data_IF_349596250362
#
_entry.id   IF_349596250362
#
_cell.length_a   1.000
_cell.length_b   1.000
_cell.length_c   1.000
_cell.angle_alpha   90.00
_cell.angle_beta   90.00
_cell.angle_gamma   90.00
#
_symmetry.space_group_name_H-M   'P 1'
#
loop_
_entity.id
_entity.type
_entity.pdbx_description
1 polymer ?
#
# COMPACT_ATOMS: atom_id res chain seq x y z
N UNK A 1 8.40 -11.61 -2.79
CA UNK A 1 9.33 -10.37 -3.61
C UNK A 1 9.16 -10.26 -5.47
N UNK A 2 7.78 -9.32 -6.66
CA UNK A 2 8.25 -9.61 -7.33
C UNK A 2 9.42 -8.29 -8.03
N UNK A 3 10.30 -9.00 -9.18
CA UNK A 3 10.81 -8.25 -9.79
C UNK A 3 10.79 -8.17 -11.30
N UNK A 4 10.03 -7.10 -11.50
CA UNK A 4 10.18 -6.31 -12.60
C UNK A 4 11.14 -5.87 -13.67
N UNK A 5 11.34 -5.83 -14.71
CA UNK A 5 12.33 -5.24 -15.32
C UNK A 5 11.60 -4.25 -16.05
N UNK A 6 12.11 -2.98 -16.29
CA UNK A 6 11.80 -1.65 -17.61
C UNK A 6 13.07 -1.32 -18.14
N UNK A 7 12.48 -1.48 -19.40
CA UNK A 7 13.48 -0.95 -20.49
C UNK A 7 13.19 -0.19 -22.06
N UNK A 8 13.42 0.75 -22.33
CA UNK A 8 13.05 1.24 -23.73
C UNK A 8 14.23 0.34 -24.66
N UNK A 9 13.15 0.51 -25.77
CA UNK A 9 14.00 -0.25 -27.52
C UNK A 9 14.62 0.27 -28.31
N UNK A 10 14.99 0.17 -29.49
CA UNK A 10 15.16 0.72 -30.26
C UNK A 10 14.24 2.02 -31.41
N UNK A 11 12.96 1.28 -31.16
CA UNK A 11 11.82 1.62 -31.56
C UNK A 11 11.29 2.92 -30.60
N UNK A 12 11.84 2.76 -28.95
CA UNK A 12 11.02 4.02 -28.55
C UNK A 12 10.21 3.12 -27.42
N UNK A 13 10.06 2.08 -27.57
CA UNK A 13 8.52 1.91 -26.81
C UNK A 13 9.06 1.23 -25.51
N UNK A 14 8.42 1.49 -24.60
CA UNK A 14 8.36 1.35 -23.11
C UNK A 14 7.94 0.00 -23.01
N UNK A 15 9.04 -0.90 -22.38
CA UNK A 15 8.70 -2.59 -22.10
C UNK A 15 8.74 -2.79 -20.32
N UNK A 16 7.53 -3.27 -20.30
CA UNK A 16 7.71 -4.08 -18.82
C UNK A 16 7.65 -5.62 -18.63
N UNK A 17 8.67 -6.30 -18.16
CA UNK A 17 8.63 -7.58 -17.87
C UNK A 17 8.53 -8.30 -16.91
N UNK A 18 7.97 -9.14 -16.31
CA UNK A 18 8.06 -9.52 -15.01
C UNK A 18 9.25 -10.49 -15.23
N UNK A 19 10.31 -10.53 -14.19
CA UNK A 19 11.54 -11.47 -14.56
C UNK A 19 11.59 -12.70 -13.09
N UNK A 20 10.72 -12.38 -12.83
CA UNK A 20 10.90 -13.32 -11.35
C UNK A 20 9.87 -13.07 -10.13
N UNK A 21 9.12 -14.25 -9.58
CA UNK A 21 8.75 -14.15 -8.07
C UNK A 21 9.48 -14.83 -6.96
N UNK A 22 9.73 -13.95 -6.18
CA UNK A 22 10.50 -15.03 -5.65
C UNK A 22 10.10 -15.01 -3.68
N UNK A 23 10.19 -15.82 -3.55
CA UNK A 23 9.91 -16.51 -2.23
C UNK A 23 11.08 -15.15 -1.21
N UNK A 24 10.89 -14.60 -0.27
CA UNK A 24 11.96 -13.95 0.68
C UNK A 24 11.81 -14.14 2.07
N UNK A 25 12.59 -15.53 2.24
CA UNK A 25 12.83 -16.35 3.86
C UNK A 25 13.52 -15.31 4.93
N UNK A 26 13.92 -14.10 4.32
CA UNK A 26 14.72 -13.45 5.24
C UNK A 26 14.62 -11.72 4.80
N UNK A 27 14.17 -10.86 5.83
CA UNK A 27 13.87 -9.77 5.25
C UNK A 27 15.05 -8.55 5.80
N UNK A 28 16.34 -9.04 6.05
CA UNK A 28 17.75 -8.47 5.77
C UNK A 28 18.09 -8.21 4.25
N UNK A 29 18.50 -7.06 4.19
CA UNK A 29 19.08 -6.27 3.28
C UNK A 29 20.22 -7.04 2.33
N UNK A 30 21.01 -7.89 2.71
CA UNK A 30 21.97 -8.49 1.89
C UNK A 30 21.34 -9.83 1.38
N UNK A 31 20.09 -10.36 1.89
CA UNK A 31 19.38 -11.77 1.66
C UNK A 31 18.93 -11.32 0.37
N UNK A 32 17.78 -10.35 0.64
CA UNK A 32 17.42 -9.34 -0.81
C UNK A 32 18.49 -9.44 -1.80
N UNK A 33 19.47 -8.66 -1.85
CA UNK A 33 20.54 -8.26 -2.66
C UNK A 33 21.33 -9.15 -3.35
N UNK A 34 21.12 -10.49 -2.62
CA UNK A 34 21.63 -12.10 -3.02
C UNK A 34 20.64 -12.18 -4.33
N UNK A 35 19.63 -12.28 -3.69
CA UNK A 35 18.48 -12.67 -4.49
C UNK A 35 18.12 -11.77 -5.76
N UNK A 36 17.95 -10.67 -5.70
CA UNK A 36 18.41 -9.46 -6.56
C UNK A 36 19.47 -10.02 -7.67
N UNK A 37 20.93 -10.40 -7.36
CA UNK A 37 22.04 -11.01 -8.11
C UNK A 37 21.74 -11.92 -8.70
N UNK A 38 21.29 -13.56 -8.09
CA UNK A 38 20.91 -14.35 -8.84
C UNK A 38 20.16 -14.08 -9.77
N UNK A 39 18.90 -13.39 -9.57
CA UNK A 39 17.53 -13.16 -10.68
C UNK A 39 18.43 -12.36 -11.51
N UNK A 40 19.14 -11.10 -11.59
CA UNK A 40 19.48 -10.40 -12.49
C UNK A 40 20.71 -11.04 -13.62
N UNK A 41 21.57 -11.91 -13.05
CA UNK A 41 22.45 -12.95 -13.06
C UNK A 41 21.99 -14.17 -14.07
N UNK A 42 20.79 -14.95 -13.57
CA UNK A 42 20.11 -16.00 -14.45
C UNK A 42 19.36 -15.05 -15.97
N UNK A 43 19.08 -13.76 -15.83
CA UNK A 43 18.39 -12.70 -16.86
C UNK A 43 19.61 -12.39 -18.07
N UNK A 44 21.14 -12.77 -17.46
CA UNK A 44 22.30 -12.15 -18.57
C UNK A 44 22.37 -10.36 -18.30
N UNK A 45 21.47 -10.07 -17.05
CA UNK A 45 21.38 -8.27 -17.57
C UNK A 45 22.41 -7.74 -16.18
N UNK A 46 23.18 -7.33 -17.01
CA UNK A 46 24.56 -7.07 -16.69
C UNK A 46 24.45 -5.16 -16.40
N UNK A 47 23.69 -4.51 -17.43
CA UNK A 47 23.78 -3.23 -17.39
C UNK A 47 22.46 -2.68 -17.15
N UNK A 48 22.61 -2.36 -15.80
CA UNK A 48 21.82 -1.97 -14.93
C UNK A 48 22.03 -0.34 -14.73
N UNK A 49 21.21 0.68 -14.85
CA UNK A 49 20.66 1.98 -14.66
C UNK A 49 20.67 2.51 -13.26
N UNK A 50 19.39 1.86 -13.09
CA UNK A 50 18.41 2.35 -11.72
C UNK A 50 17.70 0.76 -11.05
N UNK A 51 17.48 0.83 -9.69
CA UNK A 51 16.19 -0.37 -9.15
C UNK A 51 15.69 0.41 -8.17
N UNK A 52 14.20 0.51 -8.12
CA UNK A 52 13.30 0.97 -7.82
C UNK A 52 13.31 0.34 -6.77
N UNK A 53 13.07 0.91 -5.32
CA UNK A 53 12.88 -0.05 -4.10
C UNK A 53 11.97 0.86 -3.14
N UNK A 54 11.20 0.41 -2.23
CA UNK A 54 10.87 1.21 -1.44
C UNK A 54 11.37 1.68 -0.29
N UNK A 55 10.85 3.02 0.96
CA UNK A 55 12.11 3.34 1.60
C UNK A 55 12.32 2.75 2.66
N UNK A 56 12.28 1.53 2.69
CA UNK A 56 12.89 0.85 4.04
C UNK A 56 14.63 0.88 4.08
N UNK A 57 14.50 0.49 5.03
CA UNK A 57 16.65 1.38 5.58
C UNK A 57 16.96 -0.15 5.11
N UNK A 58 16.80 -1.19 5.50
CA UNK A 58 17.00 -2.51 5.07
C UNK A 58 16.94 -2.80 3.96
N UNK A 59 16.49 -1.90 2.92
CA UNK A 59 16.73 -1.99 1.37
C UNK A 59 17.44 -1.02 1.13
N UNK A 60 18.35 -0.70 1.49
CA UNK A 60 19.72 0.48 0.70
C UNK A 60 20.55 -0.30 1.11
N UNK A 61 20.81 -1.06 2.30
CA UNK A 61 21.70 -1.98 2.56
C UNK A 61 21.78 -3.25 1.03
N UNK A 62 20.65 -4.08 0.34
CA UNK A 62 20.23 -4.44 -0.44
C UNK A 62 21.17 -4.30 -1.75
N UNK A 63 20.71 -2.73 -2.16
CA UNK A 63 21.51 -1.99 -3.18
C UNK A 63 22.96 -1.50 -3.19
N UNK A 64 23.36 -1.52 -1.75
CA UNK A 64 24.89 -1.40 -1.43
C UNK A 64 25.35 -3.06 -1.93
N UNK A 65 24.94 -3.79 -1.58
CA UNK A 65 25.33 -5.04 -1.43
C UNK A 65 25.04 -5.49 -3.13
N UNK A 66 24.38 -5.47 -3.62
CA UNK A 66 24.36 -5.14 -5.12
C UNK A 66 25.07 -4.56 -6.04
N UNK A 67 25.46 -2.91 -5.43
CA UNK A 67 26.28 -2.28 -5.88
C UNK A 67 27.91 -3.10 -6.05
N UNK A 68 28.07 -3.44 -5.05
CA UNK A 68 29.77 -3.58 -4.73
C UNK A 68 29.70 -5.21 -5.49
N UNK A 69 28.86 -6.19 -5.92
CA UNK A 69 28.81 -7.46 -6.36
C UNK A 69 28.85 -6.74 -8.36
N UNK A 70 28.21 -5.88 -8.69
CA UNK A 70 28.28 -5.48 -9.87
C UNK A 70 29.31 -4.99 -10.70
N UNK A 71 30.39 -4.36 -9.87
CA UNK A 71 31.29 -4.10 -10.01
C UNK A 71 32.77 -4.96 -10.87
N UNK A 72 32.29 -6.12 -9.81
CA UNK A 72 32.70 -7.77 -10.41
C UNK A 72 32.57 -8.72 -11.12
N UNK A 73 31.33 -7.99 -12.33
CA UNK A 73 30.64 -8.83 -13.47
C UNK A 73 31.06 -8.89 -14.23
N UNK A 74 31.50 -10.49 -14.96
CA UNK A 74 32.62 -10.18 -16.39
C UNK A 74 32.22 -9.39 -17.46
N UNK A 75 32.50 -8.14 -17.84
CA UNK A 75 32.06 -7.12 -18.68
C UNK A 75 30.79 -6.30 -18.02
N UNK A 76 30.62 -6.13 -17.24
CA UNK A 76 29.68 -5.83 -16.31
C UNK A 76 30.46 -4.59 -15.35
N UNK A 77 29.97 -3.27 -15.95
CA UNK A 77 30.54 -2.33 -15.77
C UNK A 77 28.93 -1.10 -15.01
N UNK A 78 29.08 -1.09 -13.92
CA UNK A 78 27.44 -0.34 -13.57
C UNK A 78 27.41 0.59 -14.25
N UNK A 79 26.15 1.19 -15.04
CA UNK A 79 25.87 2.21 -15.90
C UNK A 79 25.74 3.03 -15.15
N UNK A 80 27.20 4.31 -15.61
CA UNK A 80 27.35 5.91 -15.31
C UNK A 80 27.61 5.28 -13.73
N UNK A 81 28.77 4.45 -13.56
CA UNK A 81 29.68 4.36 -12.60
C UNK A 81 28.22 3.43 -11.06
N UNK A 82 27.08 3.86 -11.45
CA UNK A 82 26.26 3.43 -10.48
C UNK A 82 25.83 3.97 -9.42
N UNK A 83 26.25 5.57 -10.09
CA UNK A 83 25.71 6.99 -9.19
C UNK A 83 23.68 6.65 -9.18
N UNK A 84 23.35 6.41 -10.29
CA UNK A 84 21.80 6.24 -10.03
C UNK A 84 20.84 5.30 -9.92
N UNK A 85 21.81 4.19 -9.56
CA UNK A 85 21.26 2.65 -9.16
C UNK A 85 20.28 2.40 -8.24
N UNK A 86 20.19 3.54 -6.89
CA UNK A 86 18.96 3.70 -5.88
C UNK A 86 17.99 4.61 -6.45
N UNK A 87 16.76 4.18 -7.03
CA UNK A 87 15.57 5.20 -6.82
C UNK A 87 14.99 4.61 -5.59
N UNK A 88 14.36 5.49 -4.87
CA UNK A 88 13.27 5.16 -3.55
C UNK A 88 12.19 5.57 -5.07
N UNK A 89 10.99 4.46 -4.30
CA UNK A 89 10.15 4.57 -4.55
C UNK A 89 9.02 5.91 -4.41
N UNK A 90 8.47 6.80 -5.08
CA UNK A 90 7.80 7.87 -5.30
C UNK A 90 6.41 8.06 -4.38
N UNK A 91 5.99 6.70 -5.31
CA UNK A 91 4.68 6.19 -4.71
C UNK A 91 4.69 5.54 -2.77
N UNK A 92 5.55 5.43 -2.85
CA UNK A 92 5.80 5.06 -0.98
C UNK A 92 6.07 6.17 -0.29
N UNK A 93 6.88 7.19 -0.82
CA UNK A 93 7.13 8.58 -0.05
C UNK A 93 5.73 9.11 -0.11
N UNK A 94 4.88 9.40 -1.12
CA UNK A 94 3.89 10.04 -1.26
C UNK A 94 2.50 9.56 -0.20
N UNK A 95 2.66 7.89 0.12
CA UNK A 95 2.43 7.28 1.28
C UNK A 95 2.59 7.75 2.73
N UNK A 96 3.84 8.48 2.67
CA UNK A 96 4.65 8.44 3.89
C UNK A 96 4.00 10.04 4.19
N UNK A 97 4.58 10.99 3.44
CA UNK A 97 4.00 11.63 3.39
C UNK A 97 2.13 12.21 3.54
N UNK A 98 1.68 11.25 3.48
CA UNK A 98 -0.43 11.11 3.60
C UNK A 98 -0.44 11.07 4.36
N UNK A 99 0.23 9.69 5.18
CA UNK A 99 -0.04 9.01 6.17
C UNK A 99 0.53 9.92 7.31
N UNK A 100 1.48 10.76 7.63
CA UNK A 100 2.15 12.11 8.55
C UNK A 100 0.62 13.02 8.25
N UNK A 101 0.36 13.51 7.65
CA UNK A 101 -0.62 14.30 7.46
C UNK A 101 -2.11 13.80 8.29
N UNK A 102 -2.49 12.87 8.05
CA UNK A 102 -3.87 11.98 8.50
C UNK A 102 -3.71 11.52 9.89
N UNK A 103 -2.33 12.01 10.40
CA UNK A 103 -2.01 11.78 12.28
C UNK A 103 -2.99 12.92 12.80
N UNK A 104 -3.01 13.47 12.14
CA UNK A 104 -3.47 14.91 12.99
C UNK A 104 -5.10 14.61 12.65
N UNK A 105 -6.01 14.06 11.76
CA UNK A 105 -6.94 13.91 11.85
C UNK A 105 -7.13 12.35 12.26
N UNK A 106 -6.41 11.86 13.19
CA UNK A 106 -6.29 10.32 13.26
C UNK A 106 -8.02 9.66 14.13
N UNK A 107 -8.42 10.96 15.02
CA UNK A 107 -9.42 10.88 15.62
C UNK A 107 -10.98 10.61 15.08
N UNK A 108 -11.21 11.10 14.13
CA UNK A 108 -12.30 11.62 12.81
C UNK A 108 -11.96 10.57 12.20
N UNK A 109 -11.18 10.17 11.54
CA UNK A 109 -10.54 8.60 10.84
C UNK A 109 -10.94 7.89 11.46
N UNK A 110 -11.17 7.36 12.22
CA UNK A 110 -11.12 6.32 13.44
C UNK A 110 -12.90 6.12 13.75
N UNK A 111 -13.04 7.53 13.96
CA UNK A 111 -14.71 7.50 14.29
C UNK A 111 -15.35 6.76 12.83
N UNK A 112 -14.94 7.23 11.46
CA UNK A 112 -15.36 7.07 10.29
C UNK A 112 -14.83 5.41 10.08
N UNK A 113 -13.97 5.39 10.53
CA UNK A 113 -12.95 3.36 10.36
C UNK A 113 -14.41 2.52 11.37
N UNK A 114 -14.26 3.29 12.23
CA UNK A 114 -15.77 2.54 12.97
C UNK A 114 -16.83 2.16 12.31
N UNK A 115 -17.35 3.50 11.86
CA UNK A 115 -19.17 3.48 11.23
C UNK A 115 -18.69 2.46 10.20
N UNK A 116 -18.11 2.48 9.43
CA UNK A 116 -17.77 1.42 8.35
C UNK A 116 -17.66 0.16 8.61
N UNK A 117 -16.69 0.44 9.75
CA UNK A 117 -16.77 -1.49 10.26
C UNK A 117 -17.59 -1.85 11.13
N UNK A 118 -18.98 -1.38 11.74
CA UNK A 118 -20.22 -1.38 12.34
C UNK A 118 -21.14 -2.20 10.88
N UNK A 119 -21.26 -1.31 9.56
CA UNK A 119 -21.85 -1.31 8.52
C UNK A 119 -21.61 -2.65 8.02
N UNK A 120 -20.57 -3.07 8.33
CA UNK A 120 -19.67 -4.16 7.31
C UNK A 120 -19.40 -5.26 8.22
N UNK A 121 -20.05 -5.50 9.68
CA UNK A 121 -19.26 -6.33 10.29
C UNK A 121 -20.39 -7.65 10.78
N UNK A 122 -21.72 -7.12 9.72
CA UNK A 122 -22.71 -8.47 9.35
C UNK A 122 -23.50 -7.95 8.18
N UNK A 123 -24.21 -9.29 7.50
CA UNK A 123 -25.04 -8.95 6.35
C UNK A 123 -26.14 -8.37 6.88
N UNK A 124 -26.41 -8.37 7.97
CA UNK A 124 -27.76 -7.92 8.39
C UNK A 124 -27.42 -6.84 8.66
N UNK A 125 -26.59 -5.71 9.04
CA UNK A 125 -26.33 -4.51 9.46
C UNK A 125 -25.63 -3.71 7.82
N UNK A 126 -25.53 -4.88 7.20
CA UNK A 126 -25.09 -3.63 5.73
C UNK A 126 -26.71 -3.58 5.06
N UNK A 127 -27.60 -5.06 5.33
CA UNK A 127 -29.17 -4.42 4.47
C UNK A 127 -29.71 -3.28 5.29
N UNK A 128 -29.66 -3.36 6.78
CA UNK A 128 -30.45 -2.58 7.13
C UNK A 128 -29.48 -1.02 7.31
N UNK A 129 -28.54 -1.05 7.04
CA UNK A 129 -27.75 0.12 6.52
C UNK A 129 -28.27 0.46 4.66
N UNK A 130 -28.61 -0.06 4.21
CA UNK A 130 -28.98 0.05 2.61
C UNK A 130 -30.45 0.23 2.61
N UNK A 131 -31.54 -0.16 3.57
CA UNK A 131 -32.83 0.27 4.59
C UNK A 131 -32.78 1.89 4.64
N UNK A 132 -31.74 2.54 4.78
CA UNK A 132 -31.67 4.04 5.18
C UNK A 132 -31.09 4.37 4.14
N UNK A 133 -30.13 4.36 3.20
CA UNK A 133 -29.98 4.56 1.78
C UNK A 133 -31.01 4.91 0.61
N UNK A 134 -32.07 3.89 1.00
CA UNK A 134 -33.18 3.76 0.54
C UNK A 134 -33.89 4.97 1.06
N UNK A 135 -34.11 4.92 2.38
CA UNK A 135 -35.19 6.35 2.99
C UNK A 135 -34.43 7.43 2.64
N UNK A 136 -33.11 7.58 2.44
CA UNK A 136 -32.65 8.67 1.76
C UNK A 136 -32.43 8.88 0.38
N UNK A 137 -33.28 8.12 -0.42
CA UNK A 137 -32.88 8.26 -1.84
C UNK A 137 -31.99 8.65 -2.66
N UNK A 138 -30.43 7.97 -1.90
CA UNK A 138 -29.22 8.45 -2.35
C UNK A 138 -29.47 6.85 -3.31
N UNK A 139 -28.98 7.67 -4.54
CA UNK A 139 -28.85 6.49 -5.88
C UNK A 139 -27.43 6.69 -6.02
N UNK A 140 -26.82 5.78 -5.36
CA UNK A 140 -25.31 4.69 -5.07
C UNK A 140 -25.34 3.75 -5.41
N UNK A 141 -24.51 3.30 -6.60
CA UNK A 141 -23.96 2.02 -6.58
C UNK A 141 -22.77 1.53 -6.17
N UNK A 142 -22.22 2.50 -5.31
CA UNK A 142 -20.88 2.24 -4.37
C UNK A 142 -20.78 1.05 -3.07
N UNK A 143 -20.09 0.37 -3.54
CA UNK A 143 -19.62 -0.43 -2.02
C UNK A 143 -19.19 0.74 -1.04
N UNK A 144 -20.03 0.64 0.10
CA UNK A 144 -18.78 1.37 1.48
C UNK A 144 -17.37 0.14 1.62
N UNK A 145 -16.27 0.66 1.65
CA UNK A 145 -15.46 -0.11 1.83
C UNK A 145 -14.49 0.61 2.90
N UNK A 146 -13.39 -1.01 3.88
CA UNK A 146 -12.74 -0.43 4.87
C UNK A 146 -11.69 -0.45 4.34
N UNK A 147 -10.80 0.96 5.16
CA UNK A 147 -9.26 1.46 4.24
C UNK A 147 -8.52 -0.26 5.06
N UNK A 148 -6.91 0.44 4.43
CA UNK A 148 -6.27 -0.33 5.08
C UNK A 148 -5.07 0.88 5.14
N UNK A 149 -5.24 0.66 6.72
CA UNK A 149 -4.72 2.09 7.48
C UNK A 149 -3.80 2.30 6.72
N UNK A 150 -2.48 1.40 6.58
CA UNK A 150 -1.01 1.72 6.21
C UNK A 150 -1.36 2.15 4.84
N UNK A 151 -1.97 2.22 3.96
CA UNK A 151 -2.10 2.59 2.48
C UNK A 151 -3.37 3.84 2.41
N UNK A 152 -2.89 4.98 2.12
CA UNK A 152 -3.48 6.32 2.14
C UNK A 152 -4.57 6.08 0.88
N UNK A 153 -4.65 5.78 -0.11
CA UNK A 153 -5.54 5.83 -0.94
C UNK A 153 -6.48 4.86 -0.95
N UNK A 154 -6.61 3.52 -0.03
CA UNK A 154 -7.44 2.86 0.71
C UNK A 154 -8.44 3.97 1.69
N UNK A 155 -7.64 4.77 2.72
CA UNK A 155 -8.59 5.72 3.28
C UNK A 155 -9.09 7.00 2.42
N UNK A 156 -8.36 7.20 1.52
CA UNK A 156 -9.31 8.20 0.84
C UNK A 156 -10.80 7.39 0.26
N UNK A 157 -10.49 6.41 -0.42
CA UNK A 157 -11.64 5.89 -0.99
C UNK A 157 -12.88 5.32 0.50
N UNK A 158 -12.25 4.86 1.57
CA UNK A 158 -13.27 4.87 2.66
C UNK A 158 -13.87 6.15 2.80
N UNK A 159 -12.98 7.26 2.87
CA UNK A 159 -13.70 8.74 3.48
C UNK A 159 -14.79 9.06 2.60
N UNK A 160 -14.12 9.12 1.21
CA UNK A 160 -15.18 9.44 -0.03
C UNK A 160 -16.16 8.73 0.21
N UNK A 161 -16.85 7.64 0.24
CA UNK A 161 -17.52 6.76 0.13
C UNK A 161 -18.42 7.46 1.51
N UNK A 162 -17.61 7.58 2.49
CA UNK A 162 -18.49 7.75 3.71
C UNK A 162 -19.40 9.01 3.67
N UNK A 163 -18.65 9.98 3.00
CA UNK A 163 -18.98 11.25 2.75
C UNK A 163 -20.18 11.40 2.46
N UNK A 164 -20.72 10.52 0.62
CA UNK A 164 -21.61 10.19 0.07
C UNK A 164 -22.80 9.97 0.77
N UNK A 165 -22.35 8.73 1.80
CA UNK A 165 -23.62 8.34 2.92
C UNK A 165 -23.73 9.07 4.44
N UNK A 166 -23.01 10.31 4.14
CA UNK A 166 -23.47 11.27 5.40
C UNK A 166 -24.46 11.59 6.22
N UNK A 167 -25.85 11.74 5.53
CA UNK A 167 -27.26 11.74 5.73
C UNK A 167 -27.69 10.18 6.19
N UNK A 168 -26.81 9.28 5.37
CA UNK A 168 -27.10 7.95 6.62
C UNK A 168 -26.89 7.42 7.36
N UNK A 169 -25.57 7.80 7.55
CA UNK A 169 -25.06 7.70 8.72
C UNK A 169 -26.01 9.12 9.96
N UNK A 170 -26.30 10.24 9.90
CA UNK A 170 -26.99 10.71 10.81
C UNK A 170 -28.05 10.63 10.65
N UNK A 171 -28.97 10.28 10.14
CA UNK A 171 -30.38 9.18 10.42
C UNK A 171 -29.71 7.72 10.89
N UNK A 172 -28.92 6.81 10.84
CA UNK A 172 -29.02 5.40 11.97
C UNK A 172 -28.53 6.19 13.26
N UNK A 173 -27.74 7.34 13.74
CA UNK A 173 -27.76 7.84 14.43
C UNK A 173 -28.86 8.76 15.03
N UNK A 174 -30.07 8.69 14.68
CA UNK A 174 -31.03 8.99 15.40
C UNK A 174 -31.97 7.92 15.96
N UNK A 175 -31.79 6.60 15.12
CA UNK A 175 -32.82 5.66 15.46
C UNK A 175 -31.82 4.73 16.89
N UNK A 176 -32.60 4.89 17.87
CA UNK A 176 -32.38 4.55 18.90
C UNK A 176 -31.33 2.99 18.87
N UNK A 177 -31.77 2.43 18.07
CA UNK A 177 -30.88 1.23 18.02
C UNK A 177 -29.39 0.98 17.29
N UNK A 178 -29.16 2.39 16.81
CA UNK A 178 -27.43 2.08 16.78
C UNK A 178 -26.66 2.76 18.01
N UNK A 179 -25.87 1.97 18.18
CA UNK A 179 -25.11 2.54 19.42
C UNK A 179 -24.41 3.62 18.67
N UNK A 180 -24.82 4.75 19.22
CA UNK A 180 -23.77 5.95 19.34
C UNK A 180 -22.27 5.56 20.07
N UNK A 181 -22.50 5.14 21.28
CA UNK A 181 -21.04 4.63 21.92
C UNK A 181 -20.47 4.18 20.96
N UNK A 182 -20.48 3.56 19.52
CA UNK A 182 -19.64 2.54 19.12
C UNK A 182 -18.45 3.36 18.18
N UNK A 183 -19.45 4.25 17.39
CA UNK A 183 -18.93 4.92 16.64
C UNK A 183 -18.24 6.01 17.01
N UNK A 184 -18.00 6.34 18.21
CA UNK A 184 -17.41 7.10 19.33
C UNK A 184 -16.69 6.84 20.33
N UNK A 185 -16.47 5.79 20.55
CA UNK A 185 -16.40 4.96 21.73
C UNK A 185 -14.63 4.79 21.10
N UNK A 186 -13.50 5.73 22.20
CA UNK A 186 -12.69 5.15 22.10
C UNK A 186 -11.76 3.68 22.65
N UNK A 187 -12.32 2.46 21.69
CA UNK A 187 -12.03 1.28 22.46
C UNK A 187 -12.26 0.36 21.02
N UNK A 188 -10.89 -0.97 20.75
CA UNK A 188 -9.41 -1.12 21.25
C UNK A 188 -8.53 -0.66 20.38
N UNK A 189 -7.46 -0.09 20.77
CA UNK A 189 -5.97 -0.24 19.57
C UNK A 189 -5.52 -1.92 20.07
N UNK A 190 -4.53 -2.41 19.02
CA UNK A 190 -4.17 -3.07 18.68
C UNK A 190 -4.23 -4.58 19.32
N UNK A 191 -5.12 -5.62 18.47
CA UNK A 191 -4.48 -6.79 18.33
C UNK A 191 -3.45 -7.03 16.77
N UNK A 192 -2.55 -6.92 17.66
CA UNK A 192 -1.46 -7.10 16.36
C UNK A 192 -1.18 -8.72 15.91
N UNK A 193 -2.15 -9.22 15.38
CA UNK A 193 -1.94 -10.62 14.67
C UNK A 193 -0.88 -10.55 13.73
N UNK A 194 0.25 -10.41 13.66
CA UNK A 194 1.66 -10.14 12.87
C UNK A 194 1.41 -11.03 11.69
N UNK A 195 0.97 -10.54 10.61
CA UNK A 195 1.20 -10.48 9.17
C UNK A 195 2.26 -9.74 8.90
N UNK A 196 3.30 -9.16 8.55
CA UNK A 196 3.74 -8.23 8.27
C UNK A 196 3.62 -8.16 6.92
N UNK A 197 2.52 -7.81 5.90
CA UNK A 197 2.20 -7.73 4.31
C UNK A 197 2.84 -6.41 4.09
N UNK A 198 4.46 -6.08 3.99
CA UNK A 198 4.95 -4.97 3.41
C UNK A 198 5.62 -5.91 2.31
#
# INVERSE_FOLDING_TARGET
MLITAHFIDGEWNLHKRVLNFCVIASHKGNSIGKLLETCLRHWDLKKILAITINNASFHTKAIDYLKSKMGHWKNGSPVLEGKYTHVRCCAHIANLIVQDGLKKLEKSILSIRNAVRYVRSSPQRLEEFKTFVLKERIECKWLMVLDIPTRWNSTYMMLDAALRFEKVFVRMGEDDNAPSSFWFGEDELDREDGVGCI
#
